data_IF_629794410743
#
_entry.id   IF_629794410743
#
_cell.length_a   1.000
_cell.length_b   1.000
_cell.length_c   1.000
_cell.angle_alpha   90.00
_cell.angle_beta   90.00
_cell.angle_gamma   90.00
#
_symmetry.space_group_name_H-M   'P 1'
#
loop_
_entity.id
_entity.type
_entity.pdbx_description
1 polymer ?
#
# COMPACT_ATOMS: atom_id res chain seq x y z
N UNK A 1 -13.18 -3.15 -33.47
CA UNK A 1 -12.45 -4.34 -32.48
C UNK A 1 -12.50 -3.31 -31.49
N UNK A 2 -12.95 -4.26 -30.10
CA UNK A 2 -12.74 -3.51 -28.83
C UNK A 2 -11.43 -3.72 -28.58
N UNK A 3 -10.60 -3.11 -27.54
CA UNK A 3 -9.34 -3.50 -26.94
C UNK A 3 -9.58 -3.97 -25.78
N UNK A 4 -8.14 -4.54 -26.30
CA UNK A 4 -7.95 -5.69 -24.37
C UNK A 4 -6.86 -4.76 -23.42
N UNK A 5 -7.02 -4.27 -22.39
CA UNK A 5 -6.13 -3.24 -21.93
C UNK A 5 -5.74 -3.96 -20.54
N UNK A 6 -4.41 -4.18 -20.18
CA UNK A 6 -3.76 -4.64 -18.92
C UNK A 6 -2.69 -3.22 -18.45
N UNK A 7 -2.86 -3.35 -16.70
CA UNK A 7 -1.72 -2.67 -16.54
C UNK A 7 -0.36 -3.41 -15.56
N UNK A 8 0.36 -2.94 -15.93
CA UNK A 8 1.33 -3.55 -15.44
C UNK A 8 2.34 -2.53 -14.52
N UNK A 9 2.97 -2.66 -13.44
CA UNK A 9 4.01 -2.12 -12.09
C UNK A 9 5.47 -2.68 -12.58
N UNK A 10 6.31 -1.44 -12.56
CA UNK A 10 7.36 -1.98 -12.58
C UNK A 10 8.50 -1.00 -11.50
N UNK A 11 8.77 -1.37 -10.29
CA UNK A 11 8.84 -2.84 -9.64
C UNK A 11 7.40 -3.54 -9.84
N UNK A 12 7.50 -4.16 -9.45
CA UNK A 12 6.05 -4.85 -8.81
C UNK A 12 5.88 -4.65 -7.41
N UNK A 13 4.68 -4.53 -7.01
CA UNK A 13 4.12 -4.33 -5.52
C UNK A 13 4.22 -5.60 -5.12
N UNK A 14 4.88 -5.42 -3.49
CA UNK A 14 5.54 -4.56 -3.15
C UNK A 14 6.47 -3.61 -3.04
N UNK A 15 6.68 -2.14 -2.65
CA UNK A 15 7.80 -1.38 -3.04
C UNK A 15 8.35 -0.99 -2.29
N UNK A 16 9.54 -0.28 -1.67
CA UNK A 16 9.87 0.57 -0.69
C UNK A 16 9.74 2.10 -0.82
N UNK A 17 9.59 2.41 0.06
CA UNK A 17 9.23 3.97 -0.09
C UNK A 17 9.79 4.68 -0.61
N UNK A 18 9.47 6.09 -1.24
CA UNK A 18 10.49 6.45 -1.99
C UNK A 18 11.03 6.22 -3.33
N UNK A 19 10.62 4.73 -3.54
CA UNK A 19 10.81 4.57 -4.77
C UNK A 19 9.88 5.01 -6.04
N UNK A 20 10.68 5.45 -7.16
CA UNK A 20 9.53 5.45 -8.59
C UNK A 20 9.05 3.87 -8.71
N UNK A 21 7.66 3.51 -9.04
CA UNK A 21 7.06 2.89 -10.09
C UNK A 21 6.21 3.15 -11.28
N UNK A 22 6.70 2.64 -12.25
CA UNK A 22 6.22 2.90 -13.56
C UNK A 22 4.76 1.93 -13.55
N UNK A 23 3.79 2.40 -13.76
CA UNK A 23 2.80 1.95 -14.32
C UNK A 23 2.08 2.17 -15.86
N UNK A 24 2.50 0.70 -16.33
CA UNK A 24 2.57 0.37 -17.58
C UNK A 24 1.20 0.08 -18.52
N UNK A 25 0.20 0.89 -19.31
CA UNK A 25 -1.17 0.12 -19.78
C UNK A 25 -0.41 -0.20 -21.11
N UNK A 26 -1.08 -1.44 -21.28
CA UNK A 26 -0.93 -2.08 -22.80
C UNK A 26 -2.34 -2.05 -23.03
N UNK A 27 -2.61 -1.78 -24.31
CA UNK A 27 -3.69 -1.43 -25.14
C UNK A 27 -3.33 -2.28 -26.21
N UNK A 28 -4.33 -3.32 -26.68
CA UNK A 28 -3.68 -4.22 -27.96
C UNK A 28 -5.05 -4.78 -28.47
N UNK A 29 -4.78 -4.96 -29.83
CA UNK A 29 -5.73 -6.05 -30.80
C UNK A 29 -7.12 -4.79 -31.41
N UNK A 30 -6.98 -3.66 -30.85
CA UNK A 30 -8.18 -2.62 -31.72
C UNK A 30 -8.16 -1.73 -32.82
N UNK A 31 -9.20 -1.78 -33.18
CA UNK A 31 -9.23 -1.14 -35.05
C UNK A 31 -10.41 0.02 -34.98
N UNK A 32 -10.89 0.69 -35.48
CA UNK A 32 -9.65 1.32 -36.05
C UNK A 32 -8.00 1.90 -35.17
N UNK A 33 -7.23 3.01 -35.23
CA UNK A 33 -5.90 2.97 -34.50
C UNK A 33 -6.67 4.00 -33.63
N UNK A 34 -7.64 4.86 -33.80
CA UNK A 34 -7.70 6.08 -32.93
C UNK A 34 -8.81 5.63 -31.57
N UNK A 35 -7.75 6.02 -30.42
CA UNK A 35 -8.24 5.57 -28.88
C UNK A 35 -7.63 6.73 -28.06
N UNK A 36 -8.60 7.45 -26.91
CA UNK A 36 -8.02 7.87 -25.70
C UNK A 36 -7.76 7.22 -25.08
N UNK A 37 -6.39 7.64 -24.37
CA UNK A 37 -6.06 7.09 -22.93
C UNK A 37 -6.39 8.48 -21.66
N UNK A 38 -6.83 7.81 -20.70
CA UNK A 38 -6.82 8.77 -19.71
C UNK A 38 -6.11 7.66 -18.39
N UNK A 39 -5.03 8.38 -17.58
CA UNK A 39 -4.76 7.65 -16.46
C UNK A 39 -5.61 8.41 -14.81
N UNK A 40 -6.09 7.40 -14.20
CA UNK A 40 -6.33 7.90 -12.68
C UNK A 40 -5.75 7.36 -11.54
N UNK A 41 -5.68 8.29 -10.54
CA UNK A 41 -5.27 7.92 -9.55
C UNK A 41 -6.44 7.59 -8.26
N UNK A 42 -7.02 6.51 -7.63
CA UNK A 42 -8.41 6.00 -6.94
C UNK A 42 -9.46 6.41 -7.64
N UNK A 43 -9.65 6.62 -8.92
CA UNK A 43 -10.89 7.49 -9.71
C UNK A 43 -10.37 8.90 -9.95
N UNK A 44 -9.24 9.50 -9.79
CA UNK A 44 -9.10 10.95 -10.28
C UNK A 44 -8.68 11.29 -10.99
N UNK A 45 -8.40 12.06 -12.24
CA UNK A 45 -7.55 12.01 -13.72
C UNK A 45 -6.42 12.38 -13.02
N UNK A 46 -5.43 12.08 -13.44
CA UNK A 46 -3.59 12.53 -13.61
C UNK A 46 -3.94 13.39 -14.79
N UNK A 47 -3.25 14.63 -14.21
CA UNK A 47 -2.91 15.51 -15.50
C UNK A 47 -1.37 14.55 -15.85
N UNK A 48 -0.67 14.16 -15.47
CA UNK A 48 0.45 13.12 -15.85
C UNK A 48 0.19 11.94 -16.67
N UNK A 49 1.15 11.95 -17.74
CA UNK A 49 1.50 10.36 -18.69
C UNK A 49 2.27 10.91 -19.93
N UNK A 50 2.46 9.44 -20.68
CA UNK A 50 2.59 9.65 -21.80
C UNK A 50 2.19 8.58 -22.20
N UNK A 51 1.76 9.08 -23.68
CA UNK A 51 1.11 8.00 -24.79
C UNK A 51 1.41 8.29 -26.23
N UNK A 52 2.62 7.77 -26.59
CA UNK A 52 3.10 7.48 -27.69
C UNK A 52 1.83 7.09 -28.68
N UNK A 53 1.55 7.32 -30.36
CA UNK A 53 1.00 6.92 -31.07
C UNK A 53 0.48 5.44 -31.28
N UNK A 54 -0.37 4.99 -31.63
CA UNK A 54 -0.26 3.30 -31.67
C UNK A 54 0.26 2.99 -32.86
N UNK A 55 0.77 1.58 -32.75
CA UNK A 55 1.65 1.30 -33.77
C UNK A 55 1.00 -0.22 -34.61
N UNK A 56 0.94 -0.14 -35.86
CA UNK A 56 -0.27 -1.37 -36.57
C UNK A 56 0.56 -2.69 -36.74
N UNK A 57 -0.04 -3.51 -35.92
CA UNK A 57 0.59 -4.81 -36.18
C UNK A 57 0.48 -5.64 -37.33
N UNK A 58 1.18 -6.62 -37.93
CA UNK A 58 1.02 -7.48 -38.83
C UNK A 58 -0.70 -8.30 -39.35
N UNK A 59 -1.58 -8.62 -38.62
CA UNK A 59 -2.70 -8.52 -38.16
C UNK A 59 -3.43 -7.75 -38.71
N UNK A 60 -3.40 -6.34 -38.64
CA UNK A 60 -3.96 -5.32 -38.98
C UNK A 60 -5.04 -4.68 -38.14
N UNK A 61 -4.38 -4.88 -36.90
CA UNK A 61 -4.97 -4.77 -35.92
C UNK A 61 -3.51 -3.21 -35.17
N UNK A 62 -4.07 -2.64 -34.33
CA UNK A 62 -3.29 -1.41 -33.28
C UNK A 62 -3.17 -2.22 -31.71
N UNK A 63 -1.83 -1.41 -31.43
CA UNK A 63 -1.74 -1.62 -30.01
C UNK A 63 -0.87 -0.54 -29.98
N UNK A 64 -0.79 0.41 -28.11
CA UNK A 64 -0.37 1.07 -27.44
C UNK A 64 0.15 0.84 -26.34
N UNK A 65 1.00 1.76 -25.84
CA UNK A 65 1.92 1.16 -24.66
C UNK A 65 1.67 2.89 -23.93
N UNK A 66 0.66 3.33 -22.50
CA UNK A 66 0.85 4.42 -21.88
C UNK A 66 1.53 4.52 -20.49
N UNK A 67 2.03 4.88 -20.22
CA UNK A 67 2.66 4.86 -18.73
C UNK A 67 2.29 6.40 -18.31
N UNK A 68 2.56 6.11 -16.62
CA UNK A 68 2.60 6.94 -15.53
C UNK A 68 3.42 6.39 -14.69
N UNK A 69 4.39 7.68 -14.54
CA UNK A 69 5.59 7.53 -13.58
C UNK A 69 5.12 7.75 -11.98
N UNK A 70 4.88 6.91 -11.27
CA UNK A 70 4.38 7.58 -8.97
C UNK A 70 5.74 7.21 -8.10
N UNK A 71 5.55 7.98 -7.74
CA UNK A 71 6.21 8.24 -6.69
C UNK A 71 5.92 7.08 -5.05
N UNK A 72 6.54 6.11 -4.81
CA UNK A 72 5.65 5.05 -3.71
C UNK A 72 5.74 5.96 -2.49
N UNK A 73 5.27 7.18 -2.08
CA UNK A 73 4.58 7.37 -1.09
C UNK A 73 3.83 7.05 0.05
N UNK A 74 4.00 7.07 1.66
CA UNK A 74 3.10 6.16 2.37
C UNK A 74 1.56 6.76 2.47
N UNK A 75 1.58 7.86 1.57
CA UNK A 75 0.02 8.11 1.27
C UNK A 75 -0.63 7.51 0.40
N UNK A 76 0.23 6.97 -0.68
CA UNK A 76 0.10 6.55 -1.64
C UNK A 76 -0.39 5.02 -1.55
N UNK A 77 -0.06 4.11 -0.20
CA UNK A 77 -0.31 2.59 -0.05
C UNK A 77 -1.72 2.15 -0.35
N UNK A 78 -1.73 1.26 -1.23
CA UNK A 78 -3.18 1.12 -1.68
C UNK A 78 -3.44 1.80 -2.95
N UNK A 79 -3.22 3.25 -3.28
CA UNK A 79 -3.56 3.43 -4.76
C UNK A 79 -4.06 2.73 -5.59
N UNK A 80 -4.96 2.85 -6.34
CA UNK A 80 -5.38 1.83 -7.46
C UNK A 80 -5.25 3.24 -8.73
N UNK A 81 -4.16 3.05 -9.36
CA UNK A 81 -3.75 3.17 -10.61
C UNK A 81 -4.71 2.64 -11.94
N UNK A 82 -5.54 3.38 -12.87
CA UNK A 82 -6.45 2.65 -13.78
C UNK A 82 -6.10 3.57 -14.56
N UNK A 83 -6.10 2.96 -15.50
CA UNK A 83 -5.90 3.33 -17.14
C UNK A 83 -7.40 2.89 -17.83
N UNK A 84 -8.25 4.26 -18.18
CA UNK A 84 -8.98 4.19 -18.99
C UNK A 84 -9.24 4.54 -20.20
N UNK A 85 -9.35 3.30 -21.47
CA UNK A 85 -9.55 3.59 -22.83
C UNK A 85 -10.84 4.01 -23.01
N UNK A 86 -10.88 4.77 -23.84
CA UNK A 86 -12.10 5.40 -24.94
C UNK A 86 -11.56 4.64 -26.16
N UNK A 87 -12.29 3.85 -26.75
CA UNK A 87 -12.38 3.18 -28.69
C UNK A 87 -13.38 3.48 -29.08
N UNK A 88 -13.71 4.59 -30.74
CA UNK A 88 -14.88 4.80 -31.05
C UNK A 88 -16.01 4.89 -30.11
N UNK A 89 -17.28 4.85 -30.37
CA UNK A 89 -18.45 4.90 -29.77
C UNK A 89 -19.11 3.71 -28.23
N UNK A 90 -17.39 3.04 -28.21
CA UNK A 90 -17.62 1.71 -27.49
C UNK A 90 -17.90 2.80 -25.93
N UNK A 91 -18.45 1.57 -24.42
CA UNK A 91 -17.94 1.68 -23.28
C UNK A 91 -16.26 1.78 -23.26
N UNK A 92 -16.23 2.97 -21.93
CA UNK A 92 -14.61 3.02 -21.41
C UNK A 92 -14.14 1.52 -21.19
N UNK A 93 -13.04 1.02 -21.11
CA UNK A 93 -12.72 -0.50 -20.64
C UNK A 93 -11.54 0.18 -20.01
N UNK A 94 -11.34 -0.58 -18.82
CA UNK A 94 -9.98 0.09 -17.87
C UNK A 94 -9.26 -1.52 -17.47
N UNK A 95 -8.12 -1.29 -17.45
CA UNK A 95 -6.87 -1.93 -16.67
C UNK A 95 -6.81 -1.06 -15.23
N UNK A 96 -6.39 -2.06 -14.56
CA UNK A 96 -6.09 -1.47 -13.01
C UNK A 96 -4.50 -1.76 -12.68
N UNK A 97 -4.01 -1.49 -11.75
CA UNK A 97 -2.70 -1.88 -10.82
C UNK A 97 -2.71 -1.28 -9.85
N UNK A 98 -2.24 -1.82 -8.58
CA UNK A 98 -2.36 -1.26 -7.46
C UNK A 98 -0.77 -1.30 -6.45
N UNK A 99 -0.60 -0.10 -6.33
CA UNK A 99 0.70 0.20 -5.56
C UNK A 99 0.53 -0.10 -4.10
N UNK A 100 1.77 -1.10 -3.27
CA UNK A 100 1.53 -1.19 -2.42
C UNK A 100 3.18 -0.79 -1.93
N UNK A 101 3.02 -0.70 -0.82
CA UNK A 101 4.23 -0.29 0.02
C UNK A 101 4.91 -1.40 0.69
N UNK A 102 6.20 -1.89 0.92
CA UNK A 102 6.33 -3.10 1.81
C UNK A 102 6.60 -2.56 3.11
N UNK A 103 6.67 -3.29 3.58
CA UNK A 103 6.83 -2.91 5.98
C UNK A 103 7.79 -2.96 5.59
N UNK A 104 8.38 -1.80 6.63
CA UNK A 104 9.59 -1.68 7.02
C UNK A 104 10.28 -2.73 7.36
N UNK A 105 11.54 -2.75 6.85
CA UNK A 105 12.25 -4.05 7.86
C UNK A 105 12.50 -3.70 8.91
N UNK A 106 12.06 -4.65 10.06
CA UNK A 106 12.24 -4.86 11.53
C UNK A 106 13.86 -4.80 11.69
N UNK A 107 14.29 -3.61 11.53
CA UNK A 107 16.14 -3.79 12.08
C UNK A 107 16.11 -4.06 13.10
N UNK A 108 16.53 -5.61 13.54
CA UNK A 108 16.57 -6.48 14.31
C UNK A 108 18.06 -5.79 15.39
N UNK A 109 17.77 -4.53 16.27
CA UNK A 109 18.34 -4.18 17.12
C UNK A 109 18.44 -5.27 18.40
N UNK A 110 18.75 -5.98 18.07
CA UNK A 110 19.09 -7.02 19.29
C UNK A 110 20.35 -7.28 19.52
N UNK A 111 21.21 -6.52 19.44
CA UNK A 111 22.29 -6.47 20.30
C UNK A 111 22.76 -5.47 21.79
N UNK A 112 21.70 -6.17 22.64
CA UNK A 112 22.41 -5.79 23.77
C UNK A 112 23.42 -5.89 24.18
N UNK A 113 24.46 -4.55 24.57
CA UNK A 113 25.43 -4.40 25.25
C UNK A 113 25.13 -4.63 26.56
N UNK A 114 25.42 -5.98 26.73
CA UNK A 114 25.51 -6.85 27.70
C UNK A 114 27.08 -6.53 28.43
N UNK A 115 27.17 -5.33 29.15
CA UNK A 115 27.86 -4.92 30.00
C UNK A 115 27.16 -3.61 31.08
N UNK A 116 26.92 -4.52 31.73
CA UNK A 116 27.13 -3.62 33.46
C UNK A 116 26.29 -4.63 34.60
N UNK A 117 27.13 -4.34 35.77
CA UNK A 117 26.72 -5.43 36.77
C UNK A 117 26.13 -4.84 37.51
N UNK A 118 24.21 -5.23 37.38
CA UNK A 118 23.53 -4.99 38.30
C UNK A 118 23.48 -5.97 39.30
N UNK A 119 24.41 -5.17 40.00
CA UNK A 119 24.22 -5.64 41.61
C UNK A 119 23.19 -6.43 42.14
N UNK A 120 22.92 -6.97 43.01
CA UNK A 120 21.30 -7.88 43.22
C UNK A 120 20.83 -7.13 44.41
N UNK A 121 19.59 -6.08 43.60
CA UNK A 121 19.01 -5.12 44.37
C UNK A 121 17.44 -5.54 44.61
N UNK A 122 17.30 -6.87 44.85
CA UNK A 122 15.96 -7.83 45.26
C UNK A 122 16.33 -8.63 46.78
N UNK A 123 16.84 -7.99 47.53
CA UNK A 123 17.26 -8.73 49.14
C UNK A 123 16.50 -8.19 50.25
N UNK A 124 15.84 -6.81 49.83
CA UNK A 124 15.39 -6.20 51.21
C UNK A 124 14.00 -6.39 51.34
N UNK A 125 14.16 -7.22 52.89
CA UNK A 125 12.38 -7.68 52.95
C UNK A 125 11.44 -6.47 53.92
N UNK A 126 11.80 -5.31 53.66
CA UNK A 126 11.27 -4.04 54.41
C UNK A 126 9.91 -3.95 53.33
N UNK A 127 9.55 -4.05 51.83
CA UNK A 127 8.66 -3.80 50.93
C UNK A 127 7.47 -4.74 51.10
N UNK A 128 7.55 -5.80 52.10
CA UNK A 128 6.12 -6.58 51.74
C UNK A 128 5.18 -6.32 52.69
N UNK A 129 5.51 -5.44 53.84
CA UNK A 129 4.71 -5.23 54.74
C UNK A 129 3.76 -4.31 54.58
N UNK A 130 3.61 -3.14 53.20
CA UNK A 130 2.77 -2.24 53.06
C UNK A 130 1.83 -2.60 52.35
N UNK A 131 1.45 -3.67 51.90
CA UNK A 131 0.63 -3.94 50.74
C UNK A 131 -0.58 -4.79 51.94
N UNK A 132 -0.59 -4.58 53.06
CA UNK A 132 -1.42 -5.79 53.82
C UNK A 132 -2.48 -4.66 54.41
N UNK A 133 -2.18 -3.30 53.98
CA UNK A 133 -3.46 -2.85 54.89
C UNK A 133 -4.06 -1.98 54.27
N UNK A 134 -4.46 -1.94 53.51
CA UNK A 134 -5.13 -0.75 52.11
C UNK A 134 -6.11 -1.89 51.94
N UNK A 135 -6.38 -2.89 51.46
CA UNK A 135 -7.24 -4.36 50.87
C UNK A 135 -8.06 -5.04 52.08
N UNK A 136 -8.13 -5.00 53.39
CA UNK A 136 -9.15 -5.44 54.42
C UNK A 136 -9.92 -4.53 54.80
N UNK A 137 -10.12 -3.26 54.08
CA UNK A 137 -10.92 -2.39 54.93
C UNK A 137 -12.29 -2.29 53.58
N UNK A 138 -11.80 -2.81 52.68
CA UNK A 138 -13.43 -2.88 51.19
C UNK A 138 -13.89 -3.60 51.33
N UNK A 139 -12.99 -5.15 51.59
CA UNK A 139 -13.71 -6.22 51.77
C UNK A 139 -14.79 -6.68 53.08
N UNK A 140 -14.54 -5.51 53.95
CA UNK A 140 -15.28 -5.25 55.47
C UNK A 140 -16.06 -5.00 54.82
N UNK A 141 -16.29 -3.97 53.97
CA UNK A 141 -17.49 -2.95 53.43
C UNK A 141 -18.47 -3.31 52.47
N UNK A 142 -17.47 -4.43 51.99
CA UNK A 142 -18.76 -4.98 50.72
C UNK A 142 -19.14 -6.59 51.84
N UNK A 143 -19.26 -7.14 52.65
CA UNK A 143 -20.08 -7.67 53.01
C UNK A 143 -20.82 -7.05 53.88
N UNK A 144 -21.46 -6.21 54.69
CA UNK A 144 -22.17 -5.47 55.25
C UNK A 144 -23.16 -5.00 54.46
N UNK A 145 -23.01 -4.52 53.04
CA UNK A 145 -23.74 -3.76 52.17
C UNK A 145 -24.45 -4.68 51.26
N UNK A 146 -23.90 -6.08 51.26
CA UNK A 146 -24.77 -6.95 51.09
C UNK A 146 -25.77 -7.94 51.43
N UNK A 147 -26.17 -7.90 52.89
CA UNK A 147 -26.85 -8.43 54.07
C UNK A 147 -28.16 -7.98 53.77
#
# INVERSE_FOLDING_TARGET
>A
VPPSVQVVAEPPSPVEVNKTVNFTCHVKGFYPGDVAVAWLENGMELSVGSTPPPSETPRGLFELRSLVEVQATEEKNGSVFTCRVVHDAQDPISGTGTLRIAAPARDGLSDRSQTDNDVSILSSPGLWLGILLEKGLLGVLLFFLFR
#
